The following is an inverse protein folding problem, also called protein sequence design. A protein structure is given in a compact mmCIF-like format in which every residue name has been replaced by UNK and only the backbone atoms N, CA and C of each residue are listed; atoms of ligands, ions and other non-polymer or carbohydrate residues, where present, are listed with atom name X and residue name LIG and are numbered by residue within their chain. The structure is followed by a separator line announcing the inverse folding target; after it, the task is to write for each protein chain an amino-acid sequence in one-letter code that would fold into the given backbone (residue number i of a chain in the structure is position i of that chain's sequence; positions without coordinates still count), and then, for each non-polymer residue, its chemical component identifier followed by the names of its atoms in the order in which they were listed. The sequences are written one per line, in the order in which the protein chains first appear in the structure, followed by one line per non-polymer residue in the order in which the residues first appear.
data_IF_134517796234
#
_entry.id   IF_134517796234
#
_cell.length_a   1.000
_cell.length_b   1.000
_cell.length_c   1.000
_cell.angle_alpha   90.00
_cell.angle_beta   90.00
_cell.angle_gamma   90.00
#
_symmetry.space_group_name_H-M   'P 1'
#
loop_
_entity.id
_entity.type
_entity.pdbx_description
1 polymer ?
#
# COMPACT_ATOMS: atom_id res chain seq x y z
N UNK A 1 -1.91 -5.39 -4.30
CA UNK A 1 -1.40 -6.28 -4.65
C UNK A 1 -0.23 -5.86 -5.95
N UNK A 2 1.42 -5.83 -5.52
CA UNK A 2 1.99 -5.49 -6.96
C UNK A 2 2.34 -6.44 -7.37
N UNK A 3 2.61 -5.35 -8.82
CA UNK A 3 2.82 -6.40 -10.21
C UNK A 3 4.10 -6.11 -10.45
N UNK A 4 5.10 -7.19 -10.74
CA UNK A 4 6.22 -7.00 -11.30
C UNK A 4 6.08 -7.30 -12.96
N UNK A 5 7.00 -6.69 -13.73
CA UNK A 5 6.73 -6.77 -14.89
C UNK A 5 7.96 -6.72 -15.55
N UNK A 6 9.42 -6.23 -14.93
CA UNK A 6 10.77 -6.01 -14.79
C UNK A 6 10.90 -7.22 -16.03
N UNK A 7 11.08 -8.54 -15.73
CA UNK A 7 11.45 -9.22 -17.22
C UNK A 7 11.17 -9.74 -18.15
N UNK A 8 9.39 -9.21 -18.31
CA UNK A 8 9.45 -8.78 -19.79
C UNK A 8 9.39 -7.37 -20.60
N UNK A 9 10.00 -6.98 -19.76
CA UNK A 9 10.99 -5.07 -20.35
C UNK A 9 12.30 -5.53 -20.34
N UNK A 10 12.88 -6.63 -19.76
CA UNK A 10 14.09 -6.64 -19.71
C UNK A 10 15.05 -6.28 -21.20
N UNK A 11 14.28 -6.67 -22.22
CA UNK A 11 14.95 -6.35 -23.61
C UNK A 11 14.21 -5.32 -24.68
N UNK A 12 14.88 -4.47 -25.13
CA UNK A 12 14.01 -3.44 -25.76
C UNK A 12 13.24 -4.62 -27.46
N UNK A 13 12.20 -5.07 -27.24
CA UNK A 13 11.24 -5.88 -28.50
C UNK A 13 11.00 -4.57 -28.83
N UNK A 14 10.69 -4.42 -30.36
CA UNK A 14 9.81 -3.97 -31.22
C UNK A 14 8.42 -3.96 -30.96
N UNK A 15 7.86 -4.39 -30.40
CA UNK A 15 6.35 -4.77 -29.39
C UNK A 15 6.74 -5.29 -28.09
N UNK A 16 7.24 -4.97 -27.58
CA UNK A 16 7.40 -5.11 -25.91
C UNK A 16 6.66 -4.36 -24.86
N UNK A 17 6.52 -2.84 -25.28
CA UNK A 17 5.32 -2.17 -24.12
C UNK A 17 4.54 -2.19 -25.07
N UNK A 18 3.88 -2.77 -26.49
CA UNK A 18 2.68 -3.04 -26.67
C UNK A 18 1.99 -4.29 -26.05
N UNK A 19 2.75 -5.53 -25.92
CA UNK A 19 2.58 -6.41 -24.81
C UNK A 19 2.12 -6.13 -23.34
N UNK A 20 2.84 -5.02 -23.01
CA UNK A 20 1.81 -4.22 -21.72
C UNK A 20 0.66 -4.38 -21.77
N UNK A 21 0.57 -3.20 -22.85
CA UNK A 21 -1.20 -2.13 -22.55
C UNK A 21 -2.00 -3.92 -22.15
N UNK A 22 -2.24 -4.48 -23.36
CA UNK A 22 -2.99 -5.72 -23.24
C UNK A 22 -3.11 -6.83 -21.72
N UNK A 23 -2.24 -6.46 -21.23
CA UNK A 23 -2.91 -7.11 -19.46
C UNK A 23 -3.75 -6.69 -19.05
N UNK A 24 -4.42 -7.45 -18.11
CA UNK A 24 -5.50 -6.94 -17.58
C UNK A 24 -5.13 -7.00 -15.77
N UNK A 25 -3.94 -7.68 -15.21
CA UNK A 25 -3.68 -7.36 -13.99
C UNK A 25 -3.20 -6.45 -13.57
N UNK A 26 -3.81 -4.89 -12.93
CA UNK A 26 -2.51 -3.97 -12.61
C UNK A 26 -2.96 -2.75 -13.92
N UNK A 27 -3.62 -3.04 -14.61
CA UNK A 27 -3.58 -1.76 -15.50
C UNK A 27 -4.58 -0.70 -15.56
N UNK A 28 -4.18 -0.08 -16.53
CA UNK A 28 -5.04 1.27 -16.48
C UNK A 28 -6.77 0.78 -16.53
N UNK A 29 -7.09 0.20 -17.44
CA UNK A 29 -8.25 -0.74 -17.56
C UNK A 29 -9.24 -0.91 -16.47
N UNK A 30 -8.37 -1.83 -15.60
CA UNK A 30 -9.23 -2.02 -14.75
C UNK A 30 -9.39 -1.09 -13.46
N UNK A 31 -8.43 0.12 -13.38
CA UNK A 31 -8.35 0.82 -12.69
C UNK A 31 -9.98 2.06 -13.18
N UNK A 32 -9.94 2.54 -14.14
CA UNK A 32 -10.55 3.52 -14.72
C UNK A 32 -11.88 2.56 -15.74
N UNK A 33 -12.20 1.44 -15.70
CA UNK A 33 -12.97 1.09 -16.06
C UNK A 33 -14.86 1.46 -15.71
N UNK A 34 -14.91 1.96 -14.34
CA UNK A 34 -15.97 2.33 -13.61
C UNK A 34 -16.29 3.68 -14.48
N UNK A 35 -15.16 4.67 -14.18
CA UNK A 35 -15.46 5.84 -14.80
C UNK A 35 -15.39 6.41 -16.18
N UNK A 36 -15.09 5.25 -16.93
CA UNK A 36 -15.10 5.33 -18.26
C UNK A 36 -16.15 5.13 -18.46
N UNK A 37 -17.24 3.92 -17.84
CA UNK A 37 -18.43 3.64 -18.20
C UNK A 37 -19.67 4.26 -17.68
N UNK A 38 -18.91 5.34 -16.92
CA UNK A 38 -19.74 6.18 -16.61
C UNK A 38 -20.16 7.41 -16.91
N UNK A 39 -19.02 7.88 -17.74
CA UNK A 39 -18.24 8.77 -18.87
C UNK A 39 -19.11 8.60 -20.19
N UNK A 40 -18.92 7.39 -20.76
CA UNK A 40 -19.76 6.83 -21.88
C UNK A 40 -21.25 7.20 -21.30
N UNK A 41 -21.99 6.58 -20.51
CA UNK A 41 -23.32 6.57 -19.97
C UNK A 41 -23.56 7.84 -20.11
N UNK A 42 -23.05 9.04 -19.51
CA UNK A 42 -23.88 10.29 -19.35
C UNK A 42 -23.61 10.91 -21.25
N UNK A 43 -22.38 10.93 -22.26
CA UNK A 43 -22.07 10.89 -23.06
C UNK A 43 -23.23 10.28 -23.97
N UNK A 44 -23.64 9.41 -23.53
CA UNK A 44 -25.00 8.51 -24.74
C UNK A 44 -26.41 9.55 -24.18
N UNK A 45 -26.26 9.81 -22.69
CA UNK A 45 -27.25 10.56 -22.64
C UNK A 45 -27.52 11.61 -23.06
N UNK A 46 -26.56 12.46 -23.00
CA UNK A 46 -26.60 13.75 -23.67
C UNK A 46 -26.92 13.78 -25.08
N UNK A 47 -26.10 12.49 -25.94
CA UNK A 47 -26.57 12.41 -27.48
C UNK A 47 -27.71 12.27 -27.71
N UNK A 48 -28.48 11.00 -26.62
CA UNK A 48 -29.84 10.57 -26.98
C UNK A 48 -30.59 11.52 -26.49
N UNK A 49 -31.05 12.73 -26.33
CA UNK A 49 -31.63 13.87 -25.78
C UNK A 49 -31.13 14.85 -26.59
N UNK A 50 -29.93 15.21 -27.23
CA UNK A 50 -30.19 15.89 -28.34
C UNK A 50 -30.73 15.39 -29.50
N UNK A 51 -30.57 14.05 -30.17
CA UNK A 51 -31.49 13.43 -30.97
C UNK A 51 -32.72 13.23 -31.09
N UNK A 52 -33.05 13.12 -29.97
CA UNK A 52 -34.16 12.09 -29.86
C UNK A 52 -35.84 13.27 -28.75
N UNK A 53 -35.01 13.95 -28.43
CA UNK A 53 -36.11 14.98 -27.49
C UNK A 53 -36.11 15.98 -27.73
N UNK A 54 -34.87 17.11 -28.06
CA UNK A 54 -34.51 18.56 -28.05
C UNK A 54 -35.32 18.88 -29.37
N UNK A 55 -36.61 19.48 -29.58
CA UNK A 55 -36.77 20.42 -30.68
C UNK A 55 -35.91 21.15 -31.37
N UNK A 56 -36.05 22.03 -32.35
CA UNK A 56 -35.05 22.75 -33.59
C UNK A 56 -34.64 23.76 -32.83
N UNK A 57 -35.57 24.60 -32.21
CA UNK A 57 -34.78 25.59 -31.20
C UNK A 57 -33.93 25.50 -29.92
N UNK A 58 -34.31 24.41 -29.33
CA UNK A 58 -33.26 24.00 -28.03
C UNK A 58 -31.96 23.66 -28.76
N UNK A 59 -32.10 23.24 -29.62
CA UNK A 59 -31.01 22.10 -30.59
C UNK A 59 -29.45 23.57 -30.68
N UNK A 60 -30.34 24.72 -31.08
CA UNK A 60 -29.38 26.03 -31.68
C UNK A 60 -28.85 26.30 -29.72
N UNK A 61 -29.76 26.29 -28.81
CA UNK A 61 -28.91 26.94 -27.71
C UNK A 61 -28.35 25.45 -27.11
N UNK A 62 -28.46 24.30 -27.05
CA UNK A 62 -27.67 23.26 -26.91
C UNK A 62 -26.11 23.50 -27.90
N UNK A 63 -25.77 23.64 -29.16
CA UNK A 63 -24.65 23.91 -30.04
C UNK A 63 -24.07 25.41 -29.18
N UNK A 64 -24.64 26.06 -28.78
CA UNK A 64 -24.15 27.43 -28.16
C UNK A 64 -23.42 27.01 -26.83
N UNK A 65 -23.97 26.28 -26.13
CA UNK A 65 -23.64 25.62 -24.93
C UNK A 65 -22.29 25.14 -24.77
N UNK A 66 -22.54 23.60 -26.06
CA UNK A 66 -21.24 23.07 -26.19
C UNK A 66 -20.57 23.63 -26.69
N UNK A 67 -20.31 25.12 -27.63
CA UNK A 67 -19.31 25.76 -27.84
C UNK A 67 -18.85 26.09 -27.11
N UNK A 68 -19.21 26.63 -26.11
CA UNK A 68 -18.82 27.85 -24.94
C UNK A 68 -18.06 26.85 -24.09
N UNK A 69 -18.72 25.42 -24.05
CA UNK A 69 -17.52 24.28 -22.60
C UNK A 69 -16.64 23.76 -23.65
N UNK A 70 -16.63 23.67 -24.89
CA UNK A 70 -15.18 23.44 -25.90
C UNK A 70 -14.36 24.20 -26.05
N UNK A 71 -14.34 25.59 -25.54
CA UNK A 71 -13.44 26.96 -25.54
C UNK A 71 -13.21 26.79 -24.29
N UNK A 72 -13.80 26.60 -23.20
CA UNK A 72 -13.04 26.52 -21.39
C UNK A 72 -12.30 25.76 -21.31
N UNK A 73 -12.51 24.41 -22.42
CA UNK A 73 -11.64 22.95 -21.78
C UNK A 73 -10.00 23.29 -21.87
N UNK A 74 -9.78 24.37 -22.81
CA UNK A 74 -8.71 24.05 -23.27
C UNK A 74 -7.89 25.63 -22.42
N UNK A 75 -8.78 26.26 -21.62
CA UNK A 75 -7.93 27.34 -21.06
C UNK A 75 -7.20 26.56 -19.87
N UNK A 76 -7.52 25.13 -19.49
CA UNK A 76 -6.59 24.80 -18.06
C UNK A 76 -5.40 24.09 -18.27
N UNK A 77 -4.33 24.03 -18.84
CA UNK A 77 -3.39 23.13 -18.83
C UNK A 77 -3.15 22.26 -17.55
N UNK A 78 -4.00 21.38 -17.90
CA UNK A 78 -4.24 20.37 -16.91
C UNK A 78 -3.26 19.68 -16.76
N UNK A 79 -2.87 19.31 -18.10
CA UNK A 79 -1.40 18.18 -18.24
C UNK A 79 -0.27 19.01 -17.72
N UNK A 80 -0.14 20.03 -17.00
CA UNK A 80 0.65 20.72 -16.10
C UNK A 80 1.03 20.41 -14.89
N UNK A 81 -0.03 20.78 -14.40
CA UNK A 81 -0.54 20.27 -12.84
C UNK A 81 -0.93 18.55 -12.77
N UNK A 82 -1.44 17.99 -13.45
CA UNK A 82 -0.76 16.07 -13.61
C UNK A 82 0.57 16.23 -13.35
N UNK A 83 1.37 16.69 -13.94
CA UNK A 83 2.43 16.21 -14.09
C UNK A 83 3.30 16.47 -13.41
N UNK A 84 2.84 18.00 -12.39
CA UNK A 84 3.92 17.84 -10.80
C UNK A 84 3.21 17.30 -10.18
N UNK A 85 2.06 16.99 -9.94
CA UNK A 85 0.84 16.11 -8.88
C UNK A 85 1.76 14.83 -8.70
N UNK A 86 1.54 14.23 -10.34
CA UNK A 86 2.04 13.05 -10.41
C UNK A 86 3.54 12.54 -10.17
N UNK A 87 4.15 13.61 -10.25
CA UNK A 87 5.98 13.25 -10.06
C UNK A 87 5.95 13.31 -8.43
N UNK A 88 5.13 13.93 -7.43
CA UNK A 88 5.48 14.08 -6.14
C UNK A 88 4.88 13.03 -5.81
N UNK A 89 3.74 12.47 -6.03
CA UNK A 89 2.62 11.32 -6.00
C UNK A 89 4.38 10.09 -5.64
N UNK A 90 4.85 10.01 -7.19
CA UNK A 90 5.63 8.87 -7.62
C UNK A 90 6.99 9.17 -6.47
N UNK A 91 7.57 10.31 -5.99
CA UNK A 91 8.75 10.58 -5.24
C UNK A 91 8.30 10.26 -3.58
N UNK A 92 7.21 10.74 -3.45
CA UNK A 92 6.85 9.94 -2.30
C UNK A 92 6.32 8.45 -1.58
N UNK A 93 6.07 8.05 -3.17
CA UNK A 93 6.08 6.48 -3.08
C UNK A 93 7.04 5.48 -2.65
N UNK A 94 7.96 6.45 -3.69
CA UNK A 94 9.28 5.58 -3.28
C UNK A 94 9.89 5.77 -2.24
N UNK A 95 9.88 7.40 -1.92
CA UNK A 95 10.42 7.20 -0.08
C UNK A 95 9.70 6.63 0.76
N UNK A 96 8.92 6.05 0.31
CA UNK A 96 7.83 5.12 1.71
C UNK A 96 8.27 4.15 1.47
N UNK A 97 8.77 3.35 0.12
CA UNK A 97 8.80 2.15 -0.01
C UNK A 97 10.48 1.95 0.02
N UNK A 98 11.39 2.93 0.16
CA UNK A 98 12.46 2.89 0.66
C UNK A 98 12.59 2.90 2.43
N UNK A 99 11.65 3.70 3.21
CA UNK A 99 11.84 3.12 4.23
C UNK A 99 11.71 2.38 5.14
N UNK A 100 11.16 0.84 4.23
CA UNK A 100 9.91 -0.08 4.85
C UNK A 100 11.70 -0.86 5.64
N UNK A 101 11.64 -1.24 7.05
CA UNK A 101 12.61 -1.04 8.07
C UNK A 101 12.66 -2.86 7.50
N UNK A 102 13.81 -3.12 6.66
CA UNK A 102 14.28 -4.11 6.38
C UNK A 102 15.31 -4.75 7.44
N UNK A 103 15.32 -6.43 8.11
CA UNK A 103 16.49 -6.27 8.69
C UNK A 103 17.78 -7.35 8.58
N UNK A 104 17.94 -6.79 7.27
CA UNK A 104 18.70 -7.67 6.63
C UNK A 104 20.17 -6.73 6.93
N UNK A 105 20.52 -5.53 7.01
CA UNK A 105 21.60 -4.82 8.07
C UNK A 105 22.18 -5.28 9.08
N UNK A 106 20.38 -4.93 9.50
CA UNK A 106 21.05 -5.21 10.92
C UNK A 106 21.58 -6.37 11.20
N UNK A 107 20.83 -7.36 10.64
CA UNK A 107 21.54 -9.00 10.69
C UNK A 107 22.80 -9.18 10.67
N UNK A 108 23.47 -8.49 9.74
CA UNK A 108 24.48 -8.96 9.31
C UNK A 108 25.49 -7.74 10.39
N UNK A 109 25.21 -6.49 11.00
CA UNK A 109 25.81 -6.34 12.24
C UNK A 109 25.69 -7.37 13.66
N UNK A 110 24.79 -7.44 14.02
CA UNK A 110 24.36 -8.31 14.88
C UNK A 110 25.70 -9.51 14.64
N UNK A 111 25.54 -10.10 13.59
CA UNK A 111 25.63 -11.53 12.96
C UNK A 111 27.20 -11.42 13.57
N UNK A 112 28.14 -9.74 12.72
CA UNK A 112 29.41 -9.53 12.83
C UNK A 112 29.69 -9.14 14.74
N UNK A 113 29.10 -8.42 15.05
CA UNK A 113 29.31 -8.32 16.13
C UNK A 113 29.29 -8.97 17.56
N UNK A 114 28.34 -9.65 17.58
CA UNK A 114 27.83 -10.68 19.04
C UNK A 114 28.66 -12.03 18.54
N UNK A 115 29.79 -12.04 19.12
CA UNK A 115 30.77 -12.92 19.30
C UNK A 115 29.74 -14.62 19.92
N UNK A 116 30.47 -15.78 20.22
CA UNK A 116 30.13 -16.76 20.89
C UNK A 116 29.76 -17.92 19.97
N UNK A 117 29.93 -19.11 19.84
CA UNK A 117 28.89 -20.32 19.68
C UNK A 117 28.56 -21.10 20.38
N UNK A 118 28.51 -20.31 21.94
CA UNK A 118 27.61 -20.60 22.89
C UNK A 118 26.64 -21.03 22.96
N UNK A 119 25.31 -21.40 23.45
CA UNK A 119 23.80 -21.49 23.52
C UNK A 119 23.54 -20.18 24.14
N UNK A 120 24.02 -19.36 24.68
CA UNK A 120 24.09 -17.77 25.28
C UNK A 120 24.14 -16.63 24.39
N UNK A 121 25.17 -16.71 23.37
CA UNK A 121 25.66 -16.21 22.41
C UNK A 121 24.27 -16.24 20.96
N UNK A 122 24.09 -17.48 20.92
CA UNK A 122 23.19 -18.08 19.87
C UNK A 122 21.76 -17.45 20.45
N UNK A 123 21.13 -17.51 21.46
CA UNK A 123 19.95 -17.04 21.80
C UNK A 123 19.81 -15.29 21.84
N UNK A 124 21.56 -14.58 22.54
CA UNK A 124 21.13 -13.19 22.43
C UNK A 124 21.31 -12.79 20.98
N UNK A 125 21.70 -13.45 19.91
CA UNK A 125 21.41 -12.96 18.41
C UNK A 125 20.13 -12.96 17.78
N UNK A 126 19.54 -14.27 18.21
CA UNK A 126 18.25 -13.92 17.93
C UNK A 126 17.07 -13.40 18.73
N UNK A 127 17.30 -12.94 19.70
CA UNK A 127 16.57 -11.95 20.20
C UNK A 127 16.51 -10.86 20.12
N UNK A 128 17.51 -10.33 19.94
CA UNK A 128 17.87 -8.81 19.08
C UNK A 128 17.41 -8.57 17.58
N UNK A 129 17.25 -9.66 16.84
CA UNK A 129 16.62 -9.68 15.74
C UNK A 129 15.06 -9.98 15.57
N UNK A 130 14.43 -10.97 16.55
CA UNK A 130 13.48 -10.62 16.82
C UNK A 130 12.73 -9.12 17.34
N UNK A 131 13.14 -8.68 18.24
CA UNK A 131 13.18 -7.20 19.02
C UNK A 131 13.13 -6.34 17.57
N UNK A 132 14.05 -6.06 16.78
CA UNK A 132 13.96 -5.43 15.71
C UNK A 132 12.62 -5.81 14.72
N UNK A 133 12.58 -7.28 14.43
CA UNK A 133 11.27 -7.59 13.72
C UNK A 133 9.99 -7.11 14.70
N UNK A 134 9.99 -7.50 15.57
CA UNK A 134 8.72 -6.91 16.11
C UNK A 134 8.13 -5.25 16.35
N UNK A 135 9.41 -4.66 16.43
CA UNK A 135 9.53 -3.20 16.21
C UNK A 135 9.14 -2.52 14.47
N UNK A 136 9.34 -3.40 13.83
CA UNK A 136 8.91 -3.60 12.10
C UNK A 136 7.42 -3.78 11.61
N UNK A 137 6.60 -5.02 12.79
CA UNK A 137 5.47 -5.57 12.57
C UNK A 137 5.02 -3.89 12.87
N UNK A 138 5.00 -3.86 14.62
CA UNK A 138 4.51 -3.16 14.86
C UNK A 138 3.71 -1.91 14.01
N UNK A 139 5.06 -0.90 13.14
CA UNK A 139 5.48 0.59 13.09
C UNK A 139 4.41 0.00 11.42
N UNK A 140 4.24 -1.32 10.61
CA UNK A 140 3.80 -1.76 9.82
C UNK A 140 2.12 -1.73 9.90
N UNK A 141 2.18 -2.51 11.03
CA UNK A 141 0.64 -2.74 11.64
C UNK A 141 -0.45 -1.12 11.61
N UNK A 142 0.37 -0.27 12.19
CA UNK A 142 -0.31 1.19 12.34
C UNK A 142 -0.21 2.08 10.82
N UNK A 143 0.39 1.75 9.76
CA UNK A 143 0.43 2.39 8.26
C UNK A 143 -0.40 1.71 7.55
N UNK A 144 0.05 0.25 7.60
CA UNK A 144 -0.84 -0.18 6.57
C UNK A 144 -2.23 -1.48 6.85
N UNK A 145 -3.33 -1.11 6.20
CA UNK A 145 -4.43 -2.07 6.23
C UNK A 145 -4.34 -2.99 6.16
N UNK A 146 -3.17 -4.10 5.31
CA UNK A 146 -3.28 -5.25 5.26
C UNK A 146 -2.44 -5.78 6.28
N UNK A 147 -1.42 -5.24 6.83
CA UNK A 147 -1.06 -5.94 8.23
C UNK A 147 -1.82 -5.65 9.60
N UNK A 148 -2.76 -4.45 9.55
CA UNK A 148 -3.77 -4.54 10.24
C UNK A 148 -4.98 -5.36 10.43
N UNK A 149 -4.86 -6.01 9.16
CA UNK A 149 -5.97 -7.55 8.81
C UNK A 149 -5.26 -7.75 9.15
N UNK A 150 -3.89 -8.75 9.04
CA UNK A 150 -3.47 -10.03 9.77
C UNK A 150 -3.14 -10.37 10.60
N UNK A 151 -3.19 -9.07 11.69
CA UNK A 151 -2.66 -8.48 13.09
C UNK A 151 -3.83 -7.75 13.99
N UNK A 152 -4.85 -8.01 14.38
CA UNK A 152 -5.99 -7.19 14.63
C UNK A 152 -5.77 -6.96 15.90
N UNK A 153 -5.50 -7.68 16.83
CA UNK A 153 -4.99 -7.45 18.13
C UNK A 153 -3.29 -7.66 18.45
N UNK A 154 -3.27 -6.97 19.94
CA UNK A 154 -2.01 -7.46 19.94
C UNK A 154 -1.72 -8.81 20.23
N UNK A 155 -2.92 -9.64 20.98
CA UNK A 155 -3.01 -11.19 21.10
C UNK A 155 -2.02 -11.85 19.75
N UNK A 156 -2.89 -11.49 18.27
CA UNK A 156 -2.18 -11.99 17.50
C UNK A 156 -1.21 -11.69 17.15
N UNK A 157 -0.58 -10.70 17.65
CA UNK A 157 1.40 -10.70 17.45
C UNK A 157 1.65 -11.06 18.66
N UNK A 158 1.72 -11.36 19.55
CA UNK A 158 2.14 -12.57 20.89
C UNK A 158 2.10 -13.79 19.95
N UNK A 159 1.25 -14.07 19.97
CA UNK A 159 0.97 -15.68 19.14
C UNK A 159 1.62 -15.78 18.31
N UNK A 160 1.70 -15.11 17.30
CA UNK A 160 2.53 -15.25 16.08
C UNK A 160 3.92 -15.11 16.74
N UNK A 161 4.65 -14.19 17.12
CA UNK A 161 5.65 -14.07 18.06
C UNK A 161 5.84 -15.75 18.83
N UNK A 162 5.19 -16.29 19.54
CA UNK A 162 5.43 -17.29 20.55
C UNK A 162 5.45 -18.33 19.45
N UNK A 163 4.84 -18.76 18.29
CA UNK A 163 4.73 -19.93 17.26
C UNK A 163 6.46 -19.90 16.62
N UNK A 164 6.76 -18.63 16.61
CA UNK A 164 8.15 -18.63 15.71
C UNK A 164 9.82 -19.25 17.26
N UNK A 165 9.41 -20.18 18.33
CA UNK A 165 10.06 -20.95 18.58
C UNK A 165 11.09 -20.64 20.09
N UNK A 166 10.08 -19.56 21.00
CA UNK A 166 10.24 -19.55 22.39
C UNK A 166 9.13 -19.29 23.11
N UNK A 167 8.48 -19.49 24.13
CA UNK A 167 7.21 -18.85 24.93
C UNK A 167 8.11 -17.38 25.13
N UNK A 168 7.46 -16.31 24.37
CA UNK A 168 7.90 -14.65 25.20
C UNK A 168 8.27 -15.04 27.04
N UNK A 169 9.18 -14.77 27.56
CA UNK A 169 9.24 -15.03 28.76
C UNK A 169 8.67 -13.69 29.56
N UNK A 170 8.17 -13.75 31.14
CA UNK A 170 7.17 -12.97 31.45
C UNK A 170 7.96 -11.14 31.62
N UNK A 171 9.21 -11.51 31.21
CA UNK A 171 10.27 -9.76 31.18
C UNK A 171 9.76 -9.71 29.27
N UNK A 172 9.42 -10.51 28.65
CA UNK A 172 9.61 -9.60 27.42
C UNK A 172 7.89 -9.37 27.31
N UNK A 173 6.94 -9.91 27.93
CA UNK A 173 5.93 -9.24 27.66
C UNK A 173 5.94 -7.80 28.62
N UNK A 174 6.03 -7.36 29.51
CA UNK A 174 6.39 -6.00 30.40
C UNK A 174 7.59 -5.40 29.54
N UNK A 175 8.53 -5.84 28.90
CA UNK A 175 9.18 -4.92 27.89
C UNK A 175 8.74 -4.49 26.53
N UNK A 176 7.47 -5.35 26.48
CA UNK A 176 6.61 -5.03 25.40
C UNK A 176 5.26 -3.96 25.76
N UNK A 177 4.82 -4.33 26.85
CA UNK A 177 4.15 -3.54 27.68
C UNK A 177 5.06 -1.88 27.82
N UNK A 178 5.85 -1.85 28.51
CA UNK A 178 6.51 -0.80 28.65
C UNK A 178 7.44 -0.22 27.14
N UNK A 179 7.20 -1.04 25.78
CA UNK A 179 7.66 -0.24 24.54
C UNK A 179 6.16 0.22 23.88
N UNK A 180 5.09 0.11 24.63
CA UNK A 180 3.56 0.86 23.81
C UNK A 180 3.09 1.13 24.86
N UNK A 181 3.80 2.11 25.86
CA UNK A 181 2.84 3.07 26.42
C UNK A 181 2.03 2.63 27.11
N UNK A 182 1.57 1.15 27.47
CA UNK A 182 0.09 0.76 28.12
C UNK A 182 0.64 0.17 29.44
N UNK A 183 -0.22 0.47 30.60
CA UNK A 183 -0.18 -0.24 31.67
C UNK A 183 -0.16 -1.77 31.57
N UNK A 184 0.68 -2.57 32.49
CA UNK A 184 0.58 -3.49 33.24
C UNK A 184 -1.23 -4.07 33.38
N UNK A 185 -1.40 -4.99 32.44
CA UNK A 185 -2.95 -5.44 32.65
C UNK A 185 -2.36 -6.26 33.51
N UNK A 186 -3.18 -6.62 35.10
CA UNK A 186 -2.52 -7.29 36.10
C UNK A 186 -2.90 -8.70 35.98
N UNK A 187 -2.28 -9.39 36.47
CA UNK A 187 -2.07 -10.93 36.30
C UNK A 187 -3.48 -11.84 37.02
N UNK A 188 -4.34 -11.76 36.69
CA UNK A 188 -5.94 -12.21 37.12
C UNK A 188 -5.37 -13.74 37.19
N UNK A 189 -4.49 -14.23 38.70
CA UNK A 189 -4.39 -15.30 39.38
C UNK A 189 -5.88 -16.02 39.32
N UNK A 190 -6.51 -16.92 38.21
CA UNK A 190 -7.38 -17.81 38.61
C UNK A 190 -6.96 -19.11 39.62
N UNK A 191 -7.19 -19.51 41.20
CA UNK A 191 -6.69 -20.75 41.49
C UNK A 191 -7.51 -21.91 40.82
N UNK A 192 -6.06 -22.97 39.98
CA UNK A 192 -6.56 -24.36 40.58
C UNK A 192 -7.39 -24.84 41.11
N UNK A 193 -8.71 -25.41 41.62
CA UNK A 193 -9.06 -26.83 42.02
C UNK A 193 -8.55 -27.78 41.43
#
# INVERSE_FOLDING_TARGET
MTVSYTLKVAEARFGGFSGLLLRWRGSIYKLLYKEFLLFIALYALLSITYRLLLTQEQRHVYAQVARYCNRSADLIPLSFVLGFYVTLVVNRWWAQYTSIPLPDQLMCVISASVHGVDQRGRLLRRTLIRYANLASVLVLRSVSTRVLKRFPTMEHVVDAGAALGEPWSGRDRTCLAGLLGGEVLPLGGAPRR
#
